data_IF_284830964726
#
_entry.id   IF_284830964726
#
_cell.length_a   1.000
_cell.length_b   1.000
_cell.length_c   1.000
_cell.angle_alpha   90.00
_cell.angle_beta   90.00
_cell.angle_gamma   90.00
#
_symmetry.space_group_name_H-M   'P 1'
#
loop_
_entity.id
_entity.type
_entity.pdbx_description
1 polymer ?
#
# COMPACT_ATOMS: atom_id res chain seq x y z
N UNK A 1 8.76 -7.41 14.40
CA UNK A 1 9.84 -6.55 13.29
C UNK A 1 8.51 -5.42 12.68
N UNK A 2 9.01 -4.20 12.27
CA UNK A 2 8.43 -3.24 11.49
C UNK A 2 8.80 -2.80 10.37
N UNK A 3 7.96 -2.13 9.70
CA UNK A 3 8.48 -1.26 8.74
C UNK A 3 7.70 -1.60 7.30
N UNK A 4 7.33 -0.66 6.18
CA UNK A 4 6.64 -0.97 5.07
C UNK A 4 6.47 -2.46 4.39
N UNK A 5 7.78 -3.10 4.92
CA UNK A 5 7.70 -3.94 3.52
C UNK A 5 6.86 -5.67 4.85
N UNK A 6 5.93 -5.11 5.20
CA UNK A 6 5.56 -6.00 6.21
C UNK A 6 3.89 -5.87 5.84
N UNK A 7 3.33 -4.34 6.07
CA UNK A 7 2.02 -3.88 5.94
C UNK A 7 1.19 -5.03 5.10
N UNK A 8 -0.25 -4.67 5.10
CA UNK A 8 -0.79 -5.33 4.70
C UNK A 8 -0.86 -5.20 3.07
N UNK A 9 -1.10 -3.79 2.79
CA UNK A 9 -0.68 -2.99 1.42
C UNK A 9 0.01 -1.89 1.52
N UNK A 10 0.28 -1.84 0.19
CA UNK A 10 1.40 -0.13 0.07
C UNK A 10 2.74 -0.82 -0.75
N UNK A 11 3.08 -1.99 -0.69
CA UNK A 11 4.06 -2.89 -1.41
C UNK A 11 3.74 -3.06 -2.83
N UNK A 12 4.65 -2.55 -3.36
CA UNK A 12 4.44 -2.83 -5.24
C UNK A 12 5.84 -3.78 -5.81
N UNK A 13 5.39 -4.38 -7.50
CA UNK A 13 6.06 -4.83 -7.58
C UNK A 13 7.34 -4.33 -8.10
N UNK A 14 8.61 -5.05 -8.18
CA UNK A 14 10.20 -4.48 -8.58
C UNK A 14 10.67 -3.09 -8.06
N UNK A 15 10.01 -3.05 -6.98
CA UNK A 15 9.99 -2.45 -5.87
C UNK A 15 10.92 -2.80 -4.38
N UNK A 16 11.99 -2.64 -3.70
CA UNK A 16 12.65 -3.03 -2.56
C UNK A 16 11.19 -2.52 -1.40
N UNK A 17 10.88 -3.82 -0.97
CA UNK A 17 9.94 -3.77 0.62
C UNK A 17 10.96 -4.61 1.90
N UNK A 18 11.47 -2.64 2.50
CA UNK A 18 11.96 -3.22 4.23
C UNK A 18 11.35 -2.79 4.75
N UNK A 19 12.43 -3.62 6.02
CA UNK A 19 11.37 -3.84 7.15
C UNK A 19 12.63 -4.18 8.27
N UNK A 20 12.83 -3.55 9.50
CA UNK A 20 13.63 -4.15 10.61
C UNK A 20 13.11 -4.99 11.35
N UNK A 21 13.79 -5.81 11.72
CA UNK A 21 13.67 -6.91 12.95
C UNK A 21 14.18 -6.11 14.24
N UNK A 22 13.71 -5.72 15.39
CA UNK A 22 14.54 -5.54 16.61
C UNK A 22 14.66 -6.91 17.62
N UNK A 23 15.93 -7.54 17.59
CA UNK A 23 15.95 -8.75 18.67
C UNK A 23 16.75 -8.28 19.88
N UNK A 24 16.81 -7.29 20.37
CA UNK A 24 17.62 -6.56 21.48
C UNK A 24 17.28 -7.54 22.69
N UNK A 25 16.08 -7.52 22.71
CA UNK A 25 15.47 -8.25 23.83
C UNK A 25 15.32 -9.83 23.83
N UNK A 26 16.22 -10.79 22.99
CA UNK A 26 15.81 -11.85 22.58
C UNK A 26 16.72 -12.63 22.58
N UNK A 27 17.72 -12.15 23.34
CA UNK A 27 19.11 -12.83 24.03
C UNK A 27 20.03 -13.17 22.34
N UNK A 28 20.95 -14.36 22.47
CA UNK A 28 21.68 -14.43 20.84
C UNK A 28 20.98 -15.45 20.54
N UNK A 29 20.77 -15.74 19.66
CA UNK A 29 19.80 -16.23 18.74
C UNK A 29 19.88 -16.50 17.42
N UNK A 30 19.97 -17.12 15.85
CA UNK A 30 20.13 -16.54 14.32
C UNK A 30 18.71 -16.08 14.55
N UNK A 31 18.84 -15.15 13.93
CA UNK A 31 17.76 -14.83 12.97
C UNK A 31 18.03 -15.39 11.33
N UNK A 32 16.34 -15.51 11.36
CA UNK A 32 15.64 -16.55 10.20
C UNK A 32 14.29 -15.53 9.60
N UNK A 33 14.79 -15.32 8.04
CA UNK A 33 13.52 -14.58 7.25
C UNK A 33 13.60 -15.71 6.08
N UNK A 34 12.49 -15.52 5.64
CA UNK A 34 11.98 -16.32 4.94
C UNK A 34 10.68 -15.80 3.54
N UNK A 35 10.53 -15.20 2.28
CA UNK A 35 9.39 -14.50 1.98
C UNK A 35 9.41 -15.29 0.97
N UNK A 36 7.71 -16.67 0.90
CA UNK A 36 7.05 -17.14 -0.49
C UNK A 36 6.05 -16.41 -0.97
N UNK A 37 5.54 -16.62 -1.97
CA UNK A 37 4.73 -16.12 -3.44
C UNK A 37 3.88 -16.46 -2.55
N UNK A 38 2.34 -16.39 -2.83
CA UNK A 38 1.20 -17.40 -2.73
C UNK A 38 0.91 -18.64 -3.82
N UNK A 39 1.86 -18.85 -4.18
CA UNK A 39 2.27 -20.27 -5.46
C UNK A 39 3.76 -21.21 -4.57
N UNK A 40 4.28 -20.80 -3.41
CA UNK A 40 4.79 -21.55 -2.63
C UNK A 40 6.39 -20.67 -3.03
N UNK A 41 6.41 -20.07 -4.74
CA UNK A 41 7.76 -20.12 -5.01
C UNK A 41 9.21 -18.77 -3.82
N UNK A 42 9.97 -19.30 -3.32
CA UNK A 42 10.55 -18.49 -2.87
C UNK A 42 10.73 -17.13 -2.95
N UNK A 43 11.00 -15.66 -2.26
CA UNK A 43 11.56 -14.65 -3.01
C UNK A 43 12.57 -13.94 -2.14
N UNK A 44 13.99 -13.98 -2.91
CA UNK A 44 15.03 -13.66 -2.09
C UNK A 44 15.24 -12.37 -1.12
N UNK A 45 15.60 -12.83 -0.44
CA UNK A 45 15.51 -11.71 1.02
C UNK A 45 17.07 -11.36 1.55
N UNK A 46 17.82 -10.00 1.54
CA UNK A 46 18.11 -9.56 2.03
C UNK A 46 18.71 -9.28 3.33
N UNK A 47 19.48 -9.68 4.07
CA UNK A 47 19.45 -9.53 5.71
C UNK A 47 21.00 -9.10 6.04
N UNK A 48 20.84 -7.48 6.58
CA UNK A 48 22.13 -7.10 7.13
C UNK A 48 21.79 -6.52 8.45
N UNK A 49 22.70 -7.52 9.20
CA UNK A 49 23.21 -6.88 10.86
C UNK A 49 23.40 -5.78 11.07
N UNK A 50 23.31 -4.89 11.86
CA UNK A 50 23.51 -3.75 12.09
C UNK A 50 24.68 -3.71 13.60
N UNK A 51 25.06 -5.00 14.20
CA UNK A 51 25.82 -5.09 14.99
C UNK A 51 25.63 -4.60 16.66
N UNK A 52 24.43 -4.26 16.46
CA UNK A 52 23.36 -3.75 17.79
C UNK A 52 22.30 -4.17 18.17
N UNK A 53 21.82 -5.58 17.37
CA UNK A 53 20.39 -6.29 17.63
C UNK A 53 19.56 -6.47 16.87
N UNK A 54 19.80 -5.13 16.04
CA UNK A 54 18.93 -5.46 15.07
C UNK A 54 18.95 -5.48 13.86
N UNK A 55 18.51 -5.93 12.64
CA UNK A 55 18.33 -6.39 11.20
C UNK A 55 17.73 -5.54 10.49
N UNK A 56 18.58 -4.76 9.58
CA UNK A 56 17.53 -4.50 8.02
C UNK A 56 17.24 -5.78 6.92
N UNK A 57 16.07 -5.60 6.91
CA UNK A 57 15.85 -6.53 6.01
C UNK A 57 14.99 -6.13 4.79
N UNK A 58 15.14 -6.69 3.66
CA UNK A 58 14.79 -6.23 2.00
C UNK A 58 14.75 -7.17 1.63
N UNK A 59 13.24 -7.48 0.50
CA UNK A 59 12.85 -8.35 -0.47
C UNK A 59 12.15 -8.02 -1.60
N UNK A 60 12.50 -7.91 -2.97
CA UNK A 60 11.75 -7.58 -4.13
C UNK A 60 11.19 -8.64 -4.85
N UNK A 61 9.63 -8.39 -4.66
CA UNK A 61 8.40 -9.30 -4.92
C UNK A 61 8.65 -8.86 -6.60
N UNK A 62 8.16 -9.90 -8.11
CA UNK A 62 8.43 -9.84 -8.98
C UNK A 62 6.96 -9.99 -9.07
N UNK A 63 5.33 -10.61 -8.43
CA UNK A 63 5.04 -10.35 -9.02
C UNK A 63 3.48 -10.16 -8.02
N UNK A 64 2.67 -9.39 -8.60
CA UNK A 64 1.77 -8.57 -7.81
C UNK A 64 0.56 -9.53 -7.36
N UNK A 65 1.02 -10.23 -6.13
CA UNK A 65 0.52 -11.64 -5.54
C UNK A 65 0.50 -11.32 -3.98
N UNK A 66 0.00 -12.05 -3.29
CA UNK A 66 0.05 -12.43 -1.66
C UNK A 66 1.16 -12.59 -1.25
N UNK A 67 2.22 -12.12 -1.03
CA UNK A 67 3.27 -12.95 0.06
C UNK A 67 3.32 -13.07 1.32
N UNK A 68 3.96 -14.45 1.93
CA UNK A 68 3.75 -14.52 3.31
C UNK A 68 5.61 -14.11 3.70
N UNK A 69 6.11 -13.47 4.38
CA UNK A 69 6.90 -13.40 5.22
C UNK A 69 6.87 -13.85 6.23
N UNK A 70 7.74 -15.05 6.66
CA UNK A 70 7.90 -15.43 8.00
C UNK A 70 9.34 -15.11 8.41
N UNK A 71 9.35 -14.94 9.89
CA UNK A 71 10.54 -14.27 10.72
C UNK A 71 10.35 -15.35 12.10
N UNK A 72 11.57 -15.38 12.30
CA UNK A 72 11.78 -16.60 13.37
C UNK A 72 13.41 -16.03 14.20
N UNK A 73 13.16 -16.64 14.97
CA UNK A 73 14.27 -16.19 15.82
C UNK A 73 14.96 -17.47 16.95
N UNK A 74 15.57 -17.63 16.40
CA UNK A 74 16.09 -19.14 17.46
C UNK A 74 15.49 -20.63 17.24
N UNK A 75 14.92 -20.57 16.23
CA UNK A 75 13.84 -21.35 15.27
C UNK A 75 12.37 -21.36 15.66
N UNK A 76 11.94 -19.96 16.64
CA UNK A 76 10.74 -19.56 17.35
C UNK A 76 10.49 -18.54 16.55
N UNK A 77 8.94 -18.57 15.63
CA UNK A 77 8.45 -17.62 15.25
C UNK A 77 8.18 -16.28 16.47
N UNK A 78 8.83 -15.24 15.77
CA UNK A 78 8.87 -14.34 16.01
C UNK A 78 6.84 -14.02 16.64
N UNK A 79 6.21 -12.49 17.16
CA UNK A 79 5.13 -12.07 17.56
C UNK A 79 4.77 -12.13 16.05
N UNK A 80 3.74 -11.64 15.59
CA UNK A 80 3.04 -11.21 14.26
C UNK A 80 3.42 -11.70 12.85
N UNK A 81 4.41 -13.15 13.50
CA UNK A 81 5.09 -13.55 12.11
C UNK A 81 3.63 -14.76 11.85
N UNK A 82 3.42 -15.30 10.92
CA UNK A 82 3.83 -14.95 9.68
C UNK A 82 3.21 -13.70 9.26
N UNK A 83 3.75 -12.70 8.19
CA UNK A 83 3.57 -11.33 8.14
C UNK A 83 2.67 -11.75 6.51
N UNK A 84 1.37 -11.58 5.71
CA UNK A 84 0.49 -11.32 4.91
C UNK A 84 0.47 -10.51 4.18
N UNK A 85 1.22 -9.72 3.11
CA UNK A 85 1.69 -8.52 2.14
C UNK A 85 0.61 -8.74 0.94
N UNK A 86 0.13 -8.25 0.34
CA UNK A 86 -0.52 -7.85 -0.45
C UNK A 86 0.45 -7.10 -1.74
N UNK A 87 0.72 -7.63 -2.74
CA UNK A 87 1.61 -6.97 -3.45
C UNK A 87 0.88 -6.59 -4.87
N UNK A 88 0.98 -4.77 -4.97
CA UNK A 88 -0.05 -3.92 -5.86
C UNK A 88 1.03 -4.25 -7.15
N UNK A 89 0.59 -4.08 -8.64
CA UNK A 89 1.18 -3.79 -9.46
C UNK A 89 1.86 -2.39 -9.55
N UNK A 90 2.11 -1.88 -8.72
CA UNK A 90 2.25 -0.39 -8.37
C UNK A 90 1.28 0.30 -8.62
N UNK A 91 1.17 1.99 -8.39
CA UNK A 91 0.09 2.90 -8.51
C UNK A 91 0.51 3.91 -10.02
N UNK A 92 -0.17 4.12 -10.71
CA UNK A 92 0.24 4.90 -12.20
C UNK A 92 -1.19 5.81 -11.54
N UNK A 93 -1.09 6.98 -10.93
CA UNK A 93 -1.86 8.19 -10.70
C UNK A 93 -2.27 8.58 -12.32
N UNK A 94 -1.55 8.67 -13.12
CA UNK A 94 -1.26 9.48 -14.30
C UNK A 94 -2.43 8.35 -15.52
N UNK A 95 -2.88 7.16 -15.08
CA UNK A 95 -3.68 6.86 -16.20
C UNK A 95 -4.96 6.52 -15.33
N UNK A 96 -5.10 7.47 -14.06
CA UNK A 96 -6.42 7.78 -13.94
C UNK A 96 -7.58 8.66 -15.23
N UNK A 97 -8.66 8.17 -15.45
CA UNK A 97 -9.43 9.03 -16.46
C UNK A 97 -10.43 9.19 -15.36
N UNK A 98 -10.95 11.17 -16.23
CA UNK A 98 -12.69 11.29 -15.67
C UNK A 98 -13.53 11.55 -16.38
N UNK A 99 -14.06 11.53 -16.38
CA UNK A 99 -15.34 11.54 -17.53
C UNK A 99 -16.56 11.86 -17.38
N UNK A 100 -17.80 12.76 -18.25
CA UNK A 100 -19.01 12.64 -17.67
C UNK A 100 -19.29 14.21 -17.55
N UNK A 101 -21.09 14.06 -17.69
CA UNK A 101 -20.94 15.36 -17.81
C UNK A 101 -20.65 16.66 -16.48
N UNK A 102 -20.46 15.88 -15.12
CA UNK A 102 -20.10 17.09 -14.25
C UNK A 102 -19.08 17.13 -13.87
N UNK A 103 -18.27 17.11 -15.12
CA UNK A 103 -16.59 17.40 -15.52
C UNK A 103 -16.64 18.32 -16.98
N UNK A 104 -17.60 18.86 -17.45
CA UNK A 104 -17.85 19.18 -18.48
C UNK A 104 -17.15 20.69 -18.62
N UNK A 105 -16.84 20.98 -19.66
CA UNK A 105 -16.33 22.51 -19.40
C UNK A 105 -18.01 23.64 -19.54
N UNK A 106 -18.86 22.68 -19.90
CA UNK A 106 -19.81 23.75 -20.27
C UNK A 106 -20.80 22.41 -20.35
N UNK A 107 -22.61 22.88 -20.07
CA UNK A 107 -23.45 22.19 -19.98
C UNK A 107 -24.25 22.07 -18.93
N UNK A 108 -23.54 22.13 -17.27
CA UNK A 108 -23.88 22.03 -16.24
C UNK A 108 -24.75 23.53 -16.21
N UNK A 109 -25.79 22.98 -15.06
CA UNK A 109 -27.03 23.78 -14.98
C UNK A 109 -27.43 23.42 -13.50
N UNK A 110 -27.95 24.98 -12.54
CA UNK A 110 -28.22 24.96 -11.83
C UNK A 110 -29.31 24.07 -11.11
N UNK A 111 -29.54 23.50 -10.10
CA UNK A 111 -30.47 22.41 -9.89
C UNK A 111 -30.80 21.01 -10.41
N UNK A 112 -30.11 20.74 -11.47
CA UNK A 112 -30.42 19.74 -12.43
C UNK A 112 -28.90 18.75 -11.97
N UNK A 113 -29.64 17.90 -11.42
CA UNK A 113 -28.14 16.75 -10.77
C UNK A 113 -27.48 16.41 -12.05
N UNK A 114 -26.11 16.36 -11.79
CA UNK A 114 -25.34 15.84 -12.67
C UNK A 114 -23.76 14.39 -12.15
N UNK A 115 -23.53 14.00 -12.77
CA UNK A 115 -22.75 13.25 -12.88
C UNK A 115 -21.10 12.39 -13.47
N UNK A 116 -20.01 11.79 -13.09
CA UNK A 116 -19.21 11.96 -13.60
C UNK A 116 -18.74 10.53 -13.03
N UNK A 117 -17.89 9.76 -13.99
CA UNK A 117 -17.05 8.35 -13.45
C UNK A 117 -15.25 9.21 -13.66
N UNK A 118 -14.91 8.10 -12.67
CA UNK A 118 -13.42 8.16 -11.94
C UNK A 118 -13.30 6.48 -12.20
N UNK A 119 -12.40 6.78 -13.78
CA UNK A 119 -11.72 5.23 -14.23
C UNK A 119 -10.50 4.98 -13.84
N UNK A 120 -10.14 4.02 -12.50
CA UNK A 120 -9.05 3.72 -12.05
C UNK A 120 -8.64 2.35 -12.44
N UNK A 121 -9.52 1.38 -13.63
CA UNK A 121 -9.02 0.04 -14.21
C UNK A 121 -7.33 -0.14 -14.59
N UNK A 122 -6.58 1.39 -15.18
CA UNK A 122 -5.20 1.23 -15.33
C UNK A 122 -3.96 1.81 -14.11
N UNK A 123 -4.84 2.13 -13.22
CA UNK A 123 -3.96 2.81 -12.33
C UNK A 123 -3.54 2.14 -10.95
N UNK A 124 -4.03 0.77 -11.20
CA UNK A 124 -3.66 -0.17 -10.20
C UNK A 124 -4.06 0.37 -8.76
N UNK A 125 -3.48 0.23 -7.36
CA UNK A 125 -3.72 0.06 -6.25
C UNK A 125 -3.06 1.66 -5.82
N UNK A 126 -4.84 2.50 -5.05
CA UNK A 126 -4.38 3.27 -5.00
C UNK A 126 -5.63 3.79 -4.73
N UNK A 127 -5.59 4.86 -3.45
CA UNK A 127 -7.28 5.57 -3.16
C UNK A 127 -7.57 6.69 -3.62
N UNK A 128 -8.35 6.66 -3.63
CA UNK A 128 -9.44 8.30 -4.17
C UNK A 128 -10.00 8.52 -3.75
N UNK A 129 -9.75 9.72 -3.60
CA UNK A 129 -10.20 11.16 -3.17
C UNK A 129 -11.05 11.97 -3.81
N UNK A 130 -12.20 12.64 -3.47
CA UNK A 130 -12.91 13.44 -4.94
C UNK A 130 -13.59 14.56 -3.73
N UNK A 131 -12.61 16.15 -3.89
CA UNK A 131 -13.41 17.22 -3.59
C UNK A 131 -14.24 18.26 -4.39
N UNK A 132 -15.16 18.98 -4.77
CA UNK A 132 -15.99 19.52 -5.08
C UNK A 132 -15.93 20.80 -4.46
N UNK A 133 -15.07 21.61 -4.80
CA UNK A 133 -15.49 23.38 -4.29
C UNK A 133 -15.71 24.12 -5.89
N UNK A 134 -16.90 24.78 -4.94
CA UNK A 134 -17.09 26.17 -5.48
C UNK A 134 -16.28 27.20 -5.29
N UNK A 135 -16.54 28.30 -6.77
CA UNK A 135 -15.61 30.06 -6.50
C UNK A 135 -16.19 30.57 -4.75
N UNK A 136 -15.01 31.29 -4.17
CA UNK A 136 -15.26 31.88 -2.84
C UNK A 136 -17.21 33.14 -3.43
N UNK A 137 -17.68 32.85 -2.13
CA UNK A 137 -18.95 33.38 -2.03
C UNK A 137 -19.80 32.79 -3.27
N UNK A 138 -19.48 31.55 -3.47
CA UNK A 138 -21.55 31.20 -4.11
C UNK A 138 -21.50 29.88 -2.79
N UNK A 139 -22.86 30.73 -2.55
CA UNK A 139 -23.42 29.47 -0.80
C UNK A 139 -24.80 29.12 -1.92
N UNK A 140 -24.74 27.68 -2.05
CA UNK A 140 -25.90 26.91 -2.32
C UNK A 140 -27.26 27.49 -1.35
N UNK A 141 -28.16 26.88 -1.94
CA UNK A 141 -29.62 27.55 -1.15
C UNK A 141 -29.83 27.02 -0.23
N UNK A 142 -28.67 26.02 0.52
CA UNK A 142 -29.25 24.97 1.37
C UNK A 142 -28.63 25.15 2.69
N UNK A 143 -27.99 26.27 2.94
CA UNK A 143 -27.67 26.33 3.70
C UNK A 143 -28.39 27.22 5.19
N UNK A 144 -29.34 27.14 4.56
CA UNK A 144 -30.92 27.51 5.26
C UNK A 144 -31.71 27.09 6.61
N UNK A 145 -31.25 25.86 6.48
CA UNK A 145 -31.88 25.27 7.61
C UNK A 145 -31.24 23.02 8.08
N UNK A 146 -30.10 23.77 8.67
CA UNK A 146 -29.50 22.03 9.90
C UNK A 146 -29.23 22.84 10.82
#
# INVERSE_FOLDING_TARGET
AHGPGLEKTGVAINKPAEFTVDARSGGKAPLKVQVQDSEGSPVDVSVKDNGNGTYNCSYLPKKPMKHTAMVSWGGVNIPNSPYRVNIGAGSHPNKVKVYGPGVAKTGLKAHEPTYFTVDCTEAGQGDVSIGIKCAPGVVGPAEADI
#
